data_IF_397251678421
#
_entry.id   IF_397251678421
#
_cell.length_a   1.000
_cell.length_b   1.000
_cell.length_c   1.000
_cell.angle_alpha   90.00
_cell.angle_beta   90.00
_cell.angle_gamma   90.00
#
_symmetry.space_group_name_H-M   'P 1'
#
loop_
_entity.id
_entity.type
_entity.pdbx_description
1 polymer ?
#
# COMPACT_ATOMS: atom_id res chain seq x y z
N UNK A 1 2.23 16.89 38.73
CA UNK A 1 3.23 18.31 38.42
C UNK A 1 3.75 18.98 39.04
N UNK A 2 4.76 19.36 38.68
CA UNK A 2 6.12 19.76 39.72
C UNK A 2 5.56 21.29 40.07
N UNK A 3 5.29 21.67 41.13
CA UNK A 3 4.87 22.77 41.93
C UNK A 3 5.44 24.43 41.22
N UNK A 4 6.80 24.22 40.73
CA UNK A 4 7.73 25.44 40.19
C UNK A 4 7.40 25.26 39.16
N UNK A 5 6.68 24.81 37.68
CA UNK A 5 6.57 25.06 36.89
C UNK A 5 5.62 26.11 36.32
N UNK A 6 6.17 27.15 35.88
CA UNK A 6 4.88 28.08 35.33
C UNK A 6 4.24 28.03 33.89
N UNK A 7 4.42 26.79 33.21
CA UNK A 7 3.73 26.54 32.39
C UNK A 7 3.50 24.88 32.31
N UNK A 8 2.15 24.37 31.53
CA UNK A 8 2.02 23.28 31.31
C UNK A 8 2.19 23.16 29.79
N UNK A 9 2.95 22.00 29.99
CA UNK A 9 2.75 21.54 28.11
C UNK A 9 2.62 19.80 28.14
N UNK A 10 1.61 19.55 27.49
CA UNK A 10 1.70 17.92 27.07
C UNK A 10 1.10 17.42 25.65
N UNK A 11 2.19 16.72 25.30
CA UNK A 11 1.85 16.40 23.92
C UNK A 11 1.99 14.44 23.53
N UNK A 12 0.54 14.22 22.94
CA UNK A 12 0.46 13.04 22.79
C UNK A 12 0.48 12.82 21.41
N UNK A 13 1.16 11.33 20.77
CA UNK A 13 1.25 11.18 19.67
C UNK A 13 0.19 9.78 19.67
N UNK A 14 -1.10 9.46 19.19
CA UNK A 14 -1.89 8.96 19.24
C UNK A 14 -1.90 8.20 17.80
N UNK A 15 -1.63 6.65 17.64
CA UNK A 15 -1.32 5.96 16.55
C UNK A 15 -2.39 4.91 16.09
N UNK A 16 -2.78 4.44 15.16
CA UNK A 16 -3.84 3.78 14.88
C UNK A 16 -3.59 2.49 13.73
N UNK A 17 -3.69 1.92 13.63
CA UNK A 17 -3.49 0.97 12.35
C UNK A 17 -4.06 1.16 11.45
N UNK A 18 -3.28 1.30 10.03
CA UNK A 18 -3.56 1.64 8.90
C UNK A 18 -5.07 0.92 8.43
N UNK A 19 -5.67 1.88 7.69
CA UNK A 19 -7.53 1.79 7.73
C UNK A 19 -8.01 2.29 8.72
N UNK A 20 -7.98 2.62 9.98
CA UNK A 20 -8.21 2.97 11.37
C UNK A 20 -8.44 5.01 11.23
N UNK A 21 -9.15 5.59 11.89
CA UNK A 21 -9.36 7.43 12.45
C UNK A 21 -9.48 7.05 13.68
N UNK A 22 -8.60 7.82 14.40
CA UNK A 22 -8.90 7.84 15.86
C UNK A 22 -10.01 9.07 15.73
N UNK A 23 -10.70 8.68 16.74
CA UNK A 23 -11.89 9.37 17.27
C UNK A 23 -11.62 9.75 19.04
N UNK A 24 -11.27 11.07 18.87
CA UNK A 24 -11.10 12.05 19.83
C UNK A 24 -11.75 12.23 21.06
N UNK A 25 -12.56 11.53 21.96
CA UNK A 25 -13.80 12.51 22.37
C UNK A 25 -13.46 12.68 23.76
N UNK A 26 -13.55 14.40 24.16
CA UNK A 26 -12.66 14.95 24.62
C UNK A 26 -13.97 15.50 25.68
N UNK A 27 -14.05 14.86 27.13
CA UNK A 27 -15.17 14.87 28.07
C UNK A 27 -15.07 16.09 28.72
N UNK A 28 -13.95 16.74 28.95
CA UNK A 28 -14.16 17.55 30.00
C UNK A 28 -12.55 18.30 29.51
N UNK A 29 -12.56 19.72 28.84
CA UNK A 29 -11.37 20.60 29.12
C UNK A 29 -11.20 22.01 29.69
N UNK A 30 -11.04 22.00 30.92
CA UNK A 30 -11.63 23.03 32.60
C UNK A 30 -10.31 24.07 31.97
N UNK A 31 -10.65 25.28 31.97
CA UNK A 31 -9.45 26.14 31.70
C UNK A 31 -10.00 27.71 31.69
N UNK A 32 -9.17 28.64 32.50
CA UNK A 32 -9.69 30.11 32.51
C UNK A 32 -8.39 30.71 31.65
N UNK A 33 -8.98 31.36 30.74
CA UNK A 33 -8.66 32.22 29.48
C UNK A 33 -8.83 33.89 30.02
N UNK A 34 -7.94 34.57 29.93
CA UNK A 34 -8.10 35.98 29.94
C UNK A 34 -7.90 36.20 28.61
N UNK A 35 -8.49 37.88 27.92
CA UNK A 35 -9.02 37.85 26.56
C UNK A 35 -7.93 38.39 25.43
N UNK A 36 -6.76 38.28 26.21
CA UNK A 36 -5.60 38.98 25.22
C UNK A 36 -4.31 37.33 25.03
N UNK A 37 -5.12 36.36 25.49
CA UNK A 37 -3.71 35.24 24.32
C UNK A 37 -4.15 34.73 23.31
N UNK A 38 -3.65 34.48 22.35
CA UNK A 38 -3.71 34.30 20.99
C UNK A 38 -4.42 32.54 21.50
N UNK A 39 -5.73 32.73 20.47
CA UNK A 39 -5.72 30.89 20.01
C UNK A 39 -5.34 30.55 18.66
N UNK A 40 -4.41 31.51 17.59
CA UNK A 40 -3.77 31.23 16.83
C UNK A 40 -2.65 30.19 16.90
N UNK A 41 -2.55 29.40 16.64
CA UNK A 41 -1.20 28.36 16.61
C UNK A 41 -0.35 28.74 14.83
N UNK A 42 0.83 29.91 15.26
CA UNK A 42 1.60 30.50 14.67
C UNK A 42 3.04 29.84 14.59
N UNK A 43 3.48 29.57 13.29
CA UNK A 43 4.55 29.36 13.45
C UNK A 43 6.40 29.65 13.50
N UNK A 44 6.03 31.00 13.73
CA UNK A 44 6.70 32.28 13.63
C UNK A 44 6.69 32.78 15.71
N UNK A 45 5.46 32.06 16.09
CA UNK A 45 5.45 32.61 17.39
C UNK A 45 5.30 31.17 18.35
N UNK A 46 5.62 30.69 17.71
CA UNK A 46 5.43 28.72 18.78
C UNK A 46 5.35 29.35 20.35
N UNK A 47 5.84 30.40 20.78
CA UNK A 47 6.32 30.42 22.35
C UNK A 47 4.98 30.97 23.00
N UNK A 48 4.14 31.59 21.99
CA UNK A 48 2.86 32.60 22.55
C UNK A 48 1.51 31.73 22.55
N UNK A 49 1.71 30.32 21.78
CA UNK A 49 0.34 29.60 21.87
C UNK A 49 -0.20 29.13 23.26
N UNK A 50 -0.85 29.64 23.64
CA UNK A 50 -1.91 28.81 25.09
C UNK A 50 -3.79 28.61 24.71
N UNK A 51 -3.33 27.06 24.42
CA UNK A 51 -4.59 26.37 23.95
C UNK A 51 -4.34 24.52 23.71
N UNK A 52 -5.37 24.05 22.93
CA UNK A 52 -5.40 22.73 22.67
C UNK A 52 -5.32 22.95 21.07
N UNK A 53 -4.26 22.21 20.82
CA UNK A 53 -3.85 22.09 18.84
C UNK A 53 -4.26 20.78 18.81
N UNK A 54 -5.20 20.22 17.88
CA UNK A 54 -4.92 18.55 17.14
C UNK A 54 -4.44 19.07 15.72
N UNK A 55 -2.91 18.16 15.61
CA UNK A 55 -2.48 18.31 14.33
C UNK A 55 -3.13 16.67 14.05
N UNK A 56 -2.82 16.75 12.00
CA UNK A 56 -3.05 15.38 11.77
C UNK A 56 -1.26 14.79 11.24
N UNK A 57 -1.33 13.49 11.73
CA UNK A 57 0.18 12.95 11.60
C UNK A 57 0.64 12.99 13.28
N UNK A 58 1.89 12.42 12.90
CA UNK A 58 2.79 12.30 14.50
C UNK A 58 3.08 13.39 15.12
N UNK A 59 3.23 14.50 14.30
CA UNK A 59 3.98 15.47 15.33
C UNK A 59 3.02 16.80 15.24
N UNK A 60 3.74 18.07 15.56
CA UNK A 60 2.82 19.24 15.37
C UNK A 60 3.67 19.80 14.05
N UNK A 61 4.59 19.26 13.54
CA UNK A 61 5.78 19.58 12.14
C UNK A 61 5.04 20.42 11.36
N UNK A 62 4.14 20.49 10.84
CA UNK A 62 3.36 21.03 9.83
C UNK A 62 2.94 22.11 10.15
N UNK A 63 2.97 22.53 11.07
CA UNK A 63 2.99 23.88 11.97
C UNK A 63 1.11 24.28 11.94
N UNK A 64 0.73 23.67 11.30
CA UNK A 64 -0.86 23.83 11.32
C UNK A 64 -1.77 22.75 11.60
N UNK A 65 -2.22 23.49 12.63
CA UNK A 65 -3.65 22.29 13.33
C UNK A 65 -4.89 22.40 12.49
N UNK A 66 -5.24 21.01 12.53
CA UNK A 66 -6.55 20.57 11.95
C UNK A 66 -7.71 21.16 12.84
N UNK A 67 -7.32 21.48 14.41
CA UNK A 67 -8.23 22.28 15.08
C UNK A 67 -7.42 22.78 16.25
N UNK A 68 -7.70 24.27 17.08
CA UNK A 68 -7.52 24.42 18.06
C UNK A 68 -8.43 24.81 19.07
N UNK A 69 -8.65 25.21 20.10
CA UNK A 69 -9.58 25.18 21.27
C UNK A 69 -8.49 26.08 22.49
N UNK A 70 -8.70 26.94 23.46
CA UNK A 70 -8.66 28.04 23.77
C UNK A 70 -9.24 28.46 25.46
N UNK A 71 -10.67 27.96 25.03
CA UNK A 71 -11.80 27.84 25.85
C UNK A 71 -12.23 26.76 26.69
N UNK A 72 -12.94 26.48 27.75
CA UNK A 72 -12.95 25.59 28.55
C UNK A 72 -14.29 24.21 27.31
N UNK A 73 -14.14 23.46 27.37
CA UNK A 73 -14.79 22.49 26.03
C UNK A 73 -15.45 21.55 27.41
N UNK A 74 -16.25 20.71 26.86
CA UNK A 74 -17.57 20.13 27.34
C UNK A 74 -17.84 19.35 26.20
N UNK A 75 -17.60 18.16 26.06
CA UNK A 75 -18.52 16.94 25.23
C UNK A 75 -17.56 16.87 23.98
N UNK A 76 -16.13 17.54 23.43
CA UNK A 76 -16.04 17.58 21.96
C UNK A 76 -15.63 16.37 21.40
N UNK A 77 -15.92 15.79 19.93
CA UNK A 77 -16.09 14.96 19.30
C UNK A 77 -15.00 14.69 18.25
N UNK A 78 -13.78 14.73 18.39
CA UNK A 78 -12.53 14.99 16.79
C UNK A 78 -12.78 13.65 16.23
N UNK A 79 -12.82 13.36 15.26
CA UNK A 79 -12.33 12.61 14.63
C UNK A 79 -11.18 12.70 13.26
N UNK A 80 -9.89 11.87 13.67
CA UNK A 80 -8.86 12.07 12.71
C UNK A 80 -9.05 11.95 11.33
N UNK A 81 -8.31 12.48 10.34
CA UNK A 81 -8.61 12.31 9.11
C UNK A 81 -7.55 11.12 8.63
N UNK A 82 -6.53 10.85 9.33
CA UNK A 82 -5.59 9.75 9.36
C UNK A 82 -5.53 8.80 10.43
N UNK A 83 -4.62 7.83 10.43
CA UNK A 83 -4.67 6.85 11.48
C UNK A 83 -3.22 7.52 12.28
N UNK A 84 -3.21 8.53 11.92
CA UNK A 84 -2.58 9.32 13.23
C UNK A 84 -2.74 10.84 13.40
N UNK A 85 -2.98 11.07 15.02
CA UNK A 85 -3.19 12.40 15.55
C UNK A 85 -2.29 12.27 16.51
N UNK A 86 -1.56 13.94 16.64
CA UNK A 86 -1.21 14.94 18.24
C UNK A 86 -1.71 15.59 18.02
N UNK A 87 -2.17 15.60 19.42
CA UNK A 87 -2.58 16.65 20.53
C UNK A 87 -1.72 17.06 20.91
N UNK A 88 -1.74 17.98 21.21
CA UNK A 88 -0.69 19.69 22.25
C UNK A 88 -1.68 20.31 22.85
N UNK A 89 -1.47 20.25 24.17
CA UNK A 89 -1.87 21.28 25.06
C UNK A 89 -0.77 22.27 25.77
N UNK A 90 -1.04 23.13 25.60
CA UNK A 90 0.23 24.36 26.01
C UNK A 90 -1.26 25.25 26.85
N UNK A 91 -0.68 25.58 28.25
CA UNK A 91 -1.11 26.45 28.92
C UNK A 91 -0.56 26.94 29.96
N UNK A 92 -0.41 28.35 30.51
CA UNK A 92 -0.40 28.78 31.63
C UNK A 92 -0.67 28.03 33.27
N UNK A 93 0.28 27.68 33.93
CA UNK A 93 -0.74 27.22 34.85
C UNK A 93 -1.64 27.92 36.16
N UNK A 94 -1.56 28.88 35.79
CA UNK A 94 -2.49 30.06 36.53
C UNK A 94 -3.68 29.74 35.86
N UNK A 95 -3.92 29.85 34.60
CA UNK A 95 -5.39 29.45 33.68
C UNK A 95 -5.72 27.97 33.27
N UNK A 96 -5.29 26.94 34.22
CA UNK A 96 -6.07 25.47 34.59
C UNK A 96 -6.75 25.80 35.47
N UNK A 97 -7.80 25.25 35.87
CA UNK A 97 -8.66 25.16 36.70
C UNK A 97 -9.50 23.70 36.18
N UNK A 98 -9.46 23.00 36.96
CA UNK A 98 -9.84 21.59 37.40
C UNK A 98 -11.71 21.60 37.71
N UNK A 99 -12.29 21.03 37.22
CA UNK A 99 -13.43 21.08 37.27
C UNK A 99 -14.03 20.09 38.46
N UNK A 100 -15.47 20.09 38.92
CA UNK A 100 -16.01 19.76 39.91
C UNK A 100 -15.32 18.44 40.50
N UNK A 101 -14.97 17.59 39.63
CA UNK A 101 -14.28 16.41 39.71
C UNK A 101 -12.79 16.22 39.90
N UNK A 102 -11.96 17.53 39.80
CA UNK A 102 -10.94 17.35 39.96
C UNK A 102 -10.12 17.19 38.73
N UNK A 103 -10.62 16.65 37.56
CA UNK A 103 -9.73 17.12 36.22
C UNK A 103 -10.03 18.55 35.41
N UNK A 104 -8.46 18.88 34.80
CA UNK A 104 -8.25 19.62 34.29
C UNK A 104 -8.40 19.55 32.85
N UNK A 105 -8.45 18.26 32.38
CA UNK A 105 -8.22 17.67 31.08
C UNK A 105 -8.94 16.25 31.37
N UNK A 106 -10.07 15.73 30.60
CA UNK A 106 -10.26 14.41 30.56
C UNK A 106 -10.75 13.91 28.71
N UNK A 107 -10.14 12.93 28.16
CA UNK A 107 -10.20 12.58 27.35
C UNK A 107 -10.21 10.77 27.03
N UNK A 108 -11.38 10.62 25.97
CA UNK A 108 -11.13 9.15 25.81
C UNK A 108 -10.85 9.03 24.25
N UNK A 109 -10.14 7.91 23.95
CA UNK A 109 -9.84 7.54 22.78
C UNK A 109 -10.17 5.95 21.77
N UNK A 110 -11.08 6.24 21.29
CA UNK A 110 -11.48 4.96 20.37
C UNK A 110 -11.03 4.87 18.91
N UNK A 111 -11.19 3.66 18.44
CA UNK A 111 -10.70 3.69 16.84
C UNK A 111 -11.65 3.42 16.19
N UNK A 112 -12.20 4.08 14.70
CA UNK A 112 -12.93 3.69 13.78
C UNK A 112 -12.83 3.08 12.53
N UNK A 113 -13.25 2.93 11.58
CA UNK A 113 -13.00 2.23 10.14
C UNK A 113 -12.97 3.62 9.54
N UNK A 114 -12.05 4.06 8.65
CA UNK A 114 -11.77 4.70 7.42
C UNK A 114 -13.38 4.08 6.34
N UNK A 115 -13.37 5.14 6.06
CA UNK A 115 -14.71 5.52 5.02
C UNK A 115 -13.99 4.95 3.80
N UNK A 116 -14.04 3.90 2.95
CA UNK A 116 -13.21 3.55 1.92
C UNK A 116 -13.96 4.03 0.63
N UNK A 117 -15.29 4.16 0.60
CA UNK A 117 -16.17 4.73 -0.16
C UNK A 117 -15.99 6.52 -0.39
N UNK A 118 -15.80 7.23 1.06
CA UNK A 118 -15.58 8.65 0.38
C UNK A 118 -14.07 9.06 0.22
N UNK A 119 -13.72 8.98 -0.70
CA UNK A 119 -12.73 10.05 -1.45
C UNK A 119 -12.07 10.62 -1.13
N UNK A 120 -12.77 11.72 -0.42
CA UNK A 120 -12.61 12.96 0.26
C UNK A 120 -11.61 12.58 1.61
N UNK A 121 -11.95 11.19 2.13
CA UNK A 121 -11.36 10.70 3.29
C UNK A 121 -9.77 10.03 2.56
N UNK A 122 -8.55 11.13 3.12
CA UNK A 122 -7.37 10.13 2.65
C UNK A 122 -6.95 9.72 3.22
N UNK A 123 -6.16 8.43 3.20
CA UNK A 123 -5.70 7.25 3.60
C UNK A 123 -6.22 5.90 4.01
N UNK A 124 -6.30 4.83 4.27
CA UNK A 124 -6.58 3.16 4.47
C UNK A 124 -5.56 2.54 3.84
N UNK A 125 -6.75 1.21 3.65
CA UNK A 125 -6.11 0.13 3.01
C UNK A 125 -6.83 -0.04 1.97
N UNK A 126 -5.81 -0.63 1.02
CA UNK A 126 -6.00 -0.21 -0.83
C UNK A 126 -5.84 -1.43 -1.21
N UNK A 127 -6.57 -2.29 -1.47
CA UNK A 127 -6.53 -3.45 -2.31
C UNK A 127 -6.91 -3.79 -3.47
N UNK A 128 -5.54 -3.86 -4.23
CA UNK A 128 -5.28 -3.63 -5.87
C UNK A 128 -5.68 -4.67 -6.50
N UNK A 129 -6.66 -4.59 -7.65
CA UNK A 129 -7.17 -5.86 -7.96
C UNK A 129 -6.22 -6.05 -9.70
N UNK A 130 -5.90 -7.23 -10.19
CA UNK A 130 -5.49 -7.48 -11.53
C UNK A 130 -6.40 -7.05 -12.29
N UNK A 131 -7.79 -6.52 -12.15
CA UNK A 131 -8.92 -6.53 -13.35
C UNK A 131 -8.83 -5.32 -12.91
N UNK A 132 -8.76 -3.91 -12.75
CA UNK A 132 -9.22 -2.86 -12.31
C UNK A 132 -8.42 -1.81 -11.86
N UNK A 133 -7.29 -1.03 -12.37
CA UNK A 133 -6.69 -0.09 -11.62
C UNK A 133 -7.45 0.92 -10.25
N UNK A 134 -6.81 1.04 -9.02
CA UNK A 134 -6.62 1.91 -8.57
C UNK A 134 -6.78 2.97 -7.89
N UNK A 135 -7.13 4.27 -8.03
CA UNK A 135 -7.54 5.42 -8.07
C UNK A 135 -7.47 6.17 -7.12
N UNK A 136 -6.12 6.83 -6.82
CA UNK A 136 -6.54 7.65 -5.12
C UNK A 136 -6.18 9.41 -5.38
N UNK A 137 -6.50 10.21 -4.77
CA UNK A 137 -6.48 11.75 -4.88
C UNK A 137 -5.73 12.39 -3.53
N UNK A 138 -5.60 13.41 -3.58
CA UNK A 138 -5.46 14.68 -2.27
C UNK A 138 -7.13 14.66 -2.01
N UNK A 139 -7.47 14.93 -0.54
CA UNK A 139 -8.99 15.72 -0.02
C UNK A 139 -9.26 16.98 -1.31
N UNK A 140 -10.55 16.60 -1.40
CA UNK A 140 -10.68 18.02 -2.32
C UNK A 140 -10.39 17.60 -3.84
N UNK A 141 -9.74 16.93 -4.20
CA UNK A 141 -9.12 17.32 -5.51
C UNK A 141 -10.38 17.17 -6.71
N UNK A 142 -10.26 18.19 -7.91
CA UNK A 142 -9.59 19.26 -8.16
C UNK A 142 -9.01 20.29 -6.88
N UNK A 143 -9.87 20.76 -6.45
CA UNK A 143 -9.91 21.93 -5.46
C UNK A 143 -8.23 21.70 -4.69
N UNK A 144 -7.78 22.40 -4.01
CA UNK A 144 -6.43 22.49 -3.19
C UNK A 144 -6.90 21.65 -2.15
N UNK A 145 -6.30 20.99 -1.44
CA UNK A 145 -6.54 20.17 -0.64
C UNK A 145 -6.02 21.09 1.23
N UNK A 146 -6.65 20.54 1.82
CA UNK A 146 -6.22 21.32 3.56
C UNK A 146 -4.78 21.58 3.86
N UNK A 147 -4.52 22.69 4.32
CA UNK A 147 -3.28 22.75 5.43
C UNK A 147 -2.92 21.92 6.10
N UNK A 148 -1.81 21.44 6.26
CA UNK A 148 -1.66 20.23 7.12
C UNK A 148 -2.12 19.08 6.63
N UNK A 149 -2.81 19.20 5.90
CA UNK A 149 -3.03 17.89 5.07
C UNK A 149 -1.83 16.72 5.47
N UNK A 150 -1.82 15.54 6.12
CA UNK A 150 -1.22 14.06 6.10
C UNK A 150 -1.96 13.19 5.72
N UNK A 151 -1.78 12.28 4.61
CA UNK A 151 -2.61 11.35 4.19
C UNK A 151 -1.33 9.95 3.74
N UNK A 152 -1.72 8.79 4.64
CA UNK A 152 -0.95 7.29 4.47
C UNK A 152 -1.82 6.36 3.95
N UNK A 153 -1.73 5.65 2.72
CA UNK A 153 -2.39 4.36 2.40
C UNK A 153 -1.49 3.33 1.63
N UNK A 154 -1.63 2.10 2.98
CA UNK A 154 -1.21 0.56 2.21
C UNK A 154 -2.12 0.03 1.33
N UNK A 155 -1.16 0.32 0.07
CA UNK A 155 -1.69 -0.85 -0.85
C UNK A 155 -1.16 -2.06 -0.53
N UNK A 156 -2.24 -2.78 -1.27
CA UNK A 156 -1.73 -4.87 -1.31
C UNK A 156 -2.17 -4.96 -2.78
N UNK A 157 -1.20 -5.78 -3.00
CA UNK A 157 -1.55 -6.77 -4.26
C UNK A 157 -1.59 -8.13 -3.61
N UNK A 158 -2.16 -8.99 -4.63
CA UNK A 158 -2.54 -10.47 -4.81
C UNK A 158 -0.88 -11.01 -4.35
N UNK A 159 -1.34 -12.28 -4.02
CA UNK A 159 0.09 -12.63 -4.18
C UNK A 159 0.98 -12.90 -5.72
N UNK A 160 1.96 -13.03 -5.78
CA UNK A 160 2.71 -13.15 -6.97
C UNK A 160 2.46 -11.74 -7.96
N UNK A 161 2.09 -10.69 -7.59
CA UNK A 161 1.71 -9.03 -8.22
C UNK A 161 2.54 -8.31 -7.41
N UNK A 162 3.34 -7.00 -8.30
CA UNK A 162 3.65 -6.16 -7.86
C UNK A 162 2.77 -5.04 -8.28
N UNK A 163 3.48 -3.86 -7.26
CA UNK A 163 2.61 -2.76 -7.66
C UNK A 163 3.09 -1.85 -8.79
N UNK A 164 3.03 -1.21 -9.40
CA UNK A 164 2.93 -0.42 -10.23
C UNK A 164 2.12 1.10 -10.38
N UNK A 165 2.89 1.94 -9.73
CA UNK A 165 2.19 3.41 -9.62
C UNK A 165 2.08 4.41 -10.70
N UNK A 166 0.90 4.83 -11.04
CA UNK A 166 0.99 6.02 -12.35
C UNK A 166 0.67 7.39 -11.80
N UNK A 167 1.58 8.23 -11.58
CA UNK A 167 1.38 9.50 -11.30
C UNK A 167 0.72 9.87 -12.00
N UNK A 168 -0.49 10.63 -12.38
CA UNK A 168 -0.77 11.26 -13.60
C UNK A 168 -0.92 13.07 -13.32
N UNK A 169 -1.21 13.39 -12.34
CA UNK A 169 -1.21 14.73 -11.92
C UNK A 169 -0.73 14.91 -10.51
N UNK A 170 0.53 15.86 -10.19
CA UNK A 170 0.82 16.32 -9.06
C UNK A 170 0.91 17.95 -9.15
N UNK A 171 0.30 18.78 -8.51
CA UNK A 171 0.44 20.56 -9.14
C UNK A 171 0.55 20.81 -7.62
N UNK A 172 1.49 21.33 -7.03
CA UNK A 172 1.72 21.99 -5.86
C UNK A 172 1.11 23.60 -5.95
N UNK A 173 1.16 23.92 -4.60
CA UNK A 173 -0.05 24.88 -4.77
C UNK A 173 0.59 26.07 -4.64
N UNK A 174 2.38 26.09 -4.24
CA UNK A 174 2.83 27.52 -4.38
C UNK A 174 3.61 27.83 -6.02
N UNK A 175 3.11 28.54 -7.05
CA UNK A 175 3.54 28.83 -8.11
C UNK A 175 4.76 29.91 -7.35
N UNK A 176 5.68 29.09 -7.61
CA UNK A 176 7.28 30.50 -7.12
C UNK A 176 7.54 31.36 -8.65
N UNK A 177 7.71 32.31 -8.62
CA UNK A 177 8.28 33.27 -9.71
C UNK A 177 9.84 33.21 -10.09
N UNK A 178 10.27 32.84 -8.67
CA UNK A 178 11.92 32.82 -8.32
C UNK A 178 12.80 31.27 -8.79
N UNK A 179 11.57 30.53 -9.67
CA UNK A 179 12.46 29.61 -10.25
C UNK A 179 13.51 30.27 -11.41
N UNK A 180 13.62 31.40 -11.74
CA UNK A 180 15.20 32.41 -11.64
C UNK A 180 16.04 31.36 -11.01
N UNK A 181 16.79 30.46 -11.92
CA UNK A 181 18.28 30.08 -12.16
C UNK A 181 18.88 30.06 -10.48
N UNK A 182 18.20 28.76 -9.43
CA UNK A 182 18.99 27.46 -8.80
C UNK A 182 18.70 26.74 -9.49
N UNK A 183 19.39 26.30 -11.03
CA UNK A 183 19.74 24.85 -11.02
C UNK A 183 20.24 24.35 -9.66
N UNK A 184 19.67 23.30 -9.31
CA UNK A 184 20.03 22.70 -8.20
C UNK A 184 21.06 21.72 -8.71
N UNK A 185 21.29 21.43 -9.25
CA UNK A 185 22.20 19.97 -9.71
C UNK A 185 22.17 19.25 -8.97
N UNK A 186 21.35 18.08 -9.29
CA UNK A 186 21.05 16.98 -8.75
C UNK A 186 22.45 16.03 -8.24
N UNK A 187 23.32 16.04 -6.92
CA UNK A 187 24.35 15.33 -6.40
C UNK A 187 24.23 13.82 -7.08
N UNK A 188 24.26 13.19 -7.65
CA UNK A 188 23.74 12.46 -8.31
C UNK A 188 23.42 10.76 -7.84
N UNK A 189 22.02 10.14 -7.97
CA UNK A 189 21.29 9.05 -7.86
C UNK A 189 20.74 8.94 -6.43
N UNK A 190 19.37 9.02 -6.65
CA UNK A 190 18.00 8.49 -5.95
C UNK A 190 17.04 9.14 -6.72
N UNK A 191 16.19 8.09 -6.69
CA UNK A 191 14.63 8.75 -7.42
C UNK A 191 13.63 9.75 -5.93
N UNK A 192 14.47 10.67 -5.35
CA UNK A 192 14.14 11.74 -4.29
C UNK A 192 14.49 12.80 -5.49
N UNK A 193 12.99 13.53 -6.04
CA UNK A 193 12.84 14.71 -6.06
C UNK A 193 13.17 16.02 -5.43
N UNK A 194 13.00 15.80 -3.84
CA UNK A 194 13.27 16.55 -2.83
C UNK A 194 13.99 16.16 -1.62
N UNK A 195 14.49 16.86 -1.14
CA UNK A 195 14.89 16.92 0.52
C UNK A 195 14.03 17.75 1.49
N UNK A 196 14.18 17.65 2.37
CA UNK A 196 13.64 18.75 3.94
C UNK A 196 14.60 19.75 3.54
N UNK A 197 14.13 20.90 3.76
CA UNK A 197 12.32 21.51 4.03
C UNK A 197 11.76 21.72 3.05
N UNK A 198 12.03 21.38 1.35
CA UNK A 198 10.73 21.65 0.59
C UNK A 198 9.66 20.78 0.46
N UNK A 199 9.49 19.72 1.13
CA UNK A 199 8.12 19.11 1.49
C UNK A 199 7.43 19.74 2.07
N UNK A 200 7.55 20.43 3.54
CA UNK A 200 6.80 21.47 4.08
C UNK A 200 6.25 22.49 3.22
N UNK A 201 7.37 22.57 2.24
CA UNK A 201 6.59 24.30 1.39
C UNK A 201 5.68 23.65 0.45
N UNK A 202 6.55 22.83 -0.53
CA UNK A 202 5.67 22.69 -1.68
C UNK A 202 4.60 21.01 -1.82
N UNK A 203 4.61 20.89 0.03
CA UNK A 203 4.21 19.32 -0.28
C UNK A 203 4.76 18.47 -0.39
N UNK A 204 4.69 16.71 -0.36
CA UNK A 204 5.26 15.74 -0.80
C UNK A 204 4.32 14.18 -0.99
N UNK A 205 4.49 13.83 -2.11
CA UNK A 205 3.93 12.55 -2.21
C UNK A 205 5.28 11.45 -2.31
N UNK A 206 5.39 10.78 -1.53
CA UNK A 206 6.32 9.82 -1.25
C UNK A 206 5.70 7.99 -1.52
N UNK A 207 6.47 7.24 -2.05
CA UNK A 207 6.34 5.90 -2.47
C UNK A 207 7.32 5.33 -1.94
N UNK A 208 6.85 4.34 -0.74
CA UNK A 208 7.90 3.50 -0.03
C UNK A 208 7.61 1.61 -0.95
N UNK A 209 8.85 1.40 -1.06
CA UNK A 209 9.17 -0.40 -0.58
C UNK A 209 8.74 -1.16 -0.14
N UNK A 210 7.82 -1.21 0.58
CA UNK A 210 6.68 -1.90 2.04
C UNK A 210 6.15 -1.17 2.74
N UNK A 211 5.83 -1.95 3.77
CA UNK A 211 4.68 -1.13 4.29
C UNK A 211 5.02 0.10 5.34
N UNK A 212 5.92 0.56 5.76
CA UNK A 212 6.30 1.37 6.46
C UNK A 212 7.52 2.36 6.06
N UNK A 213 7.37 3.65 6.81
CA UNK A 213 8.18 4.79 6.83
C UNK A 213 9.61 4.14 6.73
N UNK A 214 10.17 3.52 7.45
CA UNK A 214 11.19 3.21 7.53
C UNK A 214 11.91 2.34 6.17
N UNK A 215 11.09 1.48 5.44
CA UNK A 215 11.12 0.89 4.26
C UNK A 215 11.48 1.94 3.46
N UNK A 216 12.56 1.60 1.83
CA UNK A 216 12.95 2.00 1.24
C UNK A 216 12.17 3.27 0.38
N UNK A 217 12.20 4.55 0.16
CA UNK A 217 11.51 5.51 -0.72
C UNK A 217 12.03 5.32 -2.07
N UNK A 218 11.06 4.69 -2.40
CA UNK A 218 11.04 4.53 -4.08
C UNK A 218 11.05 5.53 -5.04
N UNK A 219 10.45 6.67 -4.60
CA UNK A 219 9.19 8.03 -5.08
C UNK A 219 9.76 8.70 -4.10
N UNK A 220 9.57 10.05 -4.44
CA UNK A 220 9.45 10.90 -3.79
C UNK A 220 9.51 12.60 -4.56
N UNK A 221 8.18 12.55 -5.10
CA UNK A 221 8.07 14.18 -5.58
C UNK A 221 7.31 15.02 -5.15
N UNK A 222 8.13 16.13 -5.13
CA UNK A 222 7.47 17.58 -4.34
C UNK A 222 7.28 19.02 -5.18
N UNK A 223 7.34 18.44 -6.93
CA UNK A 223 7.20 19.85 -7.65
C UNK A 223 6.33 19.43 -8.56
N UNK A 224 5.69 20.40 -9.71
CA UNK A 224 5.02 19.67 -10.30
C UNK A 224 5.72 19.28 -11.22
N UNK A 225 4.56 18.09 -12.01
CA UNK A 225 4.68 16.95 -13.25
C UNK A 225 3.97 17.62 -14.22
N UNK A 226 4.57 17.85 -15.41
CA UNK A 226 4.39 17.76 -16.84
C UNK A 226 4.15 16.51 -17.14
N UNK A 227 4.74 15.29 -17.01
CA UNK A 227 3.85 14.12 -17.39
C UNK A 227 4.00 13.21 -16.81
N UNK A 228 2.86 12.54 -17.06
CA UNK A 228 2.41 11.61 -16.11
C UNK A 228 3.66 10.19 -15.64
N UNK A 229 4.30 10.13 -14.68
CA UNK A 229 5.34 9.27 -14.14
C UNK A 229 4.80 7.78 -13.55
N UNK A 230 5.32 7.01 -14.34
CA UNK A 230 4.72 5.22 -13.96
C UNK A 230 6.56 5.01 -12.76
N UNK A 231 6.20 4.31 -11.89
CA UNK A 231 6.88 4.29 -10.37
C UNK A 231 6.83 2.30 -10.36
N UNK A 232 7.46 1.56 -11.07
CA UNK A 232 7.36 0.28 -10.31
C UNK A 232 7.98 -0.01 -9.17
N UNK A 233 7.06 -0.97 -7.80
CA UNK A 233 7.32 -1.38 -7.09
C UNK A 233 7.49 -2.39 -6.57
N UNK A 234 8.50 -3.07 -6.65
CA UNK A 234 8.78 -4.79 -6.22
C UNK A 234 8.51 -5.60 -5.42
N UNK A 235 7.52 -5.31 -4.87
CA UNK A 235 6.38 -5.68 -3.64
C UNK A 235 5.28 -5.92 -3.36
N UNK A 236 4.62 -6.72 -2.69
CA UNK A 236 3.44 -7.25 -2.26
C UNK A 236 2.54 -6.01 -1.59
N UNK A 237 3.23 -5.44 -0.61
CA UNK A 237 2.18 -4.58 -0.09
C UNK A 237 3.33 -3.05 -0.11
N UNK A 238 3.09 -2.17 -0.29
CA UNK A 238 3.69 -0.44 -0.51
C UNK A 238 2.86 0.82 0.32
N UNK A 239 3.73 1.03 0.85
CA UNK A 239 2.93 2.51 1.54
C UNK A 239 3.33 3.87 0.67
N UNK A 240 2.71 4.37 0.74
CA UNK A 240 1.88 5.67 0.30
C UNK A 240 2.18 7.09 0.81
N UNK A 241 2.80 7.48 0.97
CA UNK A 241 2.07 9.18 2.09
C UNK A 241 2.14 10.57 1.27
N UNK A 242 1.49 11.34 1.18
CA UNK A 242 0.85 12.27 0.81
C UNK A 242 0.87 13.53 2.22
N UNK A 243 1.99 14.56 2.17
CA UNK A 243 2.11 15.74 2.91
C UNK A 243 1.86 16.80 2.10
N UNK A 244 0.79 17.59 2.58
CA UNK A 244 0.66 18.77 1.91
C UNK A 244 1.09 19.45 2.00
N UNK A 245 1.03 21.04 1.30
CA UNK A 245 2.06 22.13 2.06
C UNK A 245 1.12 22.64 3.09
N UNK A 246 2.24 23.18 3.59
CA UNK A 246 1.84 23.99 4.67
C UNK A 246 1.92 25.80 4.81
N UNK A 247 2.49 25.98 3.73
CA UNK A 247 2.26 27.52 3.38
C UNK A 247 1.12 27.60 2.17
N UNK A 248 0.67 28.99 2.26
CA UNK A 248 -0.48 29.54 1.08
C UNK A 248 0.32 29.71 -0.08
N UNK A 249 -0.69 29.35 -1.20
CA UNK A 249 -0.24 30.01 -2.00
C UNK A 249 -0.87 31.17 -2.33
N UNK A 250 0.72 31.79 -2.69
CA UNK A 250 0.47 33.50 -3.24
C UNK A 250 0.02 33.59 -4.52
N UNK A 251 -1.25 34.26 -4.66
CA UNK A 251 -1.79 34.49 -5.78
C UNK A 251 -1.70 35.69 -6.28
N UNK A 252 -0.91 35.68 -7.60
CA UNK A 252 -0.36 36.44 -8.33
C UNK A 252 -1.52 37.12 -9.03
N UNK A 253 -1.83 38.63 -9.13
CA UNK A 253 -2.55 39.54 -9.85
C UNK A 253 -2.59 39.16 -11.21
N UNK A 254 -3.96 38.11 -11.77
CA UNK A 254 -4.26 38.09 -12.95
C UNK A 254 -4.08 36.58 -13.30
N UNK A 255 -3.77 35.73 -12.55
CA UNK A 255 -4.32 34.24 -12.60
C UNK A 255 -5.40 33.74 -12.75
N UNK A 256 -5.59 32.81 -13.11
CA UNK A 256 -7.32 32.25 -13.17
C UNK A 256 -7.45 31.14 -11.97
N UNK A 257 -8.14 31.66 -11.22
CA UNK A 257 -8.10 30.88 -9.73
C UNK A 257 -8.79 29.31 -10.12
N UNK A 258 -9.69 29.13 -11.29
CA UNK A 258 -10.01 27.92 -11.33
C UNK A 258 -9.66 26.94 -12.37
N UNK A 259 -8.21 27.20 -13.18
CA UNK A 259 -7.41 26.91 -13.90
C UNK A 259 -6.85 25.34 -13.49
N UNK A 260 -5.91 25.55 -12.20
CA UNK A 260 -5.27 24.66 -11.97
C UNK A 260 -5.60 23.30 -10.55
N UNK A 261 -5.52 22.33 -11.04
CA UNK A 261 -6.08 21.28 -10.33
C UNK A 261 -5.05 20.79 -9.66
N UNK A 262 -5.08 21.60 -8.31
CA UNK A 262 -3.96 21.59 -7.26
C UNK A 262 -3.74 19.90 -6.25
N UNK A 263 -2.44 19.56 -5.87
CA UNK A 263 -2.94 18.12 -5.42
C UNK A 263 -2.29 17.28 -6.13
N UNK A 264 -2.92 15.99 -6.10
CA UNK A 264 -2.14 15.21 -6.40
C UNK A 264 -3.52 14.01 -7.41
N UNK A 265 -2.95 12.89 -8.47
CA UNK A 265 -4.37 11.89 -8.90
C UNK A 265 -3.12 10.90 -9.28
N UNK A 266 -3.04 9.97 -8.27
CA UNK A 266 -2.28 8.62 -8.31
C UNK A 266 -3.20 7.42 -8.65
N UNK A 267 -2.92 6.79 -9.76
CA UNK A 267 -3.45 5.16 -10.29
C UNK A 267 -2.45 4.33 -9.76
N UNK A 268 -2.87 3.57 -9.33
CA UNK A 268 -2.42 1.76 -8.84
C UNK A 268 -2.17 0.62 -9.53
N UNK A 269 -1.89 0.28 -10.12
CA UNK A 269 -2.15 -1.20 -10.73
C UNK A 269 -1.44 -2.64 -10.62
N UNK A 270 -1.73 -3.67 -10.94
CA UNK A 270 -0.82 -5.10 -10.11
C UNK A 270 0.22 -4.84 -11.85
N UNK A 271 1.11 -5.66 -11.41
CA UNK A 271 2.16 -6.11 -12.96
C UNK A 271 2.37 -7.62 -11.97
N UNK A 272 2.39 -8.96 -13.02
CA UNK A 272 2.62 -10.14 -12.93
C UNK A 272 4.59 -10.57 -12.56
N UNK A 273 4.73 -10.60 -11.05
CA UNK A 273 5.62 -11.11 -10.68
C UNK A 273 6.18 -10.88 -8.67
N UNK A 274 7.72 -10.73 -9.13
CA UNK A 274 8.07 -10.44 -7.91
C UNK A 274 8.46 -11.74 -6.89
N UNK A 275 8.49 -11.17 -5.56
CA UNK A 275 9.10 -12.26 -4.75
C UNK A 275 7.56 -12.61 -4.04
N UNK A 276 7.19 -13.85 -3.80
CA UNK A 276 6.31 -14.56 -2.41
C UNK A 276 7.07 -15.30 -1.42
N UNK A 277 6.54 -15.09 -0.47
CA UNK A 277 6.87 -15.47 0.93
C UNK A 277 6.00 -16.11 1.18
N UNK A 278 6.60 -17.62 1.11
CA UNK A 278 5.86 -18.78 1.81
C UNK A 278 5.70 -18.95 3.38
N UNK A 279 4.41 -19.42 3.97
CA UNK A 279 4.35 -19.46 5.32
C UNK A 279 4.08 -21.01 5.54
N UNK A 280 3.67 -20.93 7.50
CA UNK A 280 3.14 -22.50 7.35
C UNK A 280 1.95 -22.64 7.11
N UNK A 281 0.95 -21.97 6.52
CA UNK A 281 -0.53 -21.74 5.72
C UNK A 281 -0.35 -21.73 4.82
N UNK A 282 -1.13 -22.84 3.99
CA UNK A 282 -0.97 -22.54 2.22
C UNK A 282 -1.96 -21.50 1.31
N UNK A 283 -0.74 -20.92 0.95
CA UNK A 283 -1.53 -19.55 0.00
C UNK A 283 -1.38 -20.33 -1.27
N UNK A 284 -2.48 -19.47 -2.29
CA UNK A 284 -3.02 -20.07 -3.27
C UNK A 284 -2.72 -18.83 -4.38
N UNK A 285 -1.65 -18.78 -5.52
CA UNK A 285 -1.86 -17.84 -6.22
C UNK A 285 -2.52 -18.00 -8.11
N UNK A 286 -3.45 -17.00 -8.25
CA UNK A 286 -4.06 -17.65 -9.23
C UNK A 286 -3.45 -16.10 -10.25
N UNK A 287 -3.50 -16.84 -11.34
CA UNK A 287 -3.02 -15.55 -12.94
C UNK A 287 -4.05 -15.84 -13.56
N UNK A 288 -4.82 -15.11 -14.03
CA UNK A 288 -5.73 -15.10 -15.38
C UNK A 288 -5.74 -14.27 -16.73
N UNK A 289 -5.23 -14.01 -17.69
CA UNK A 289 -5.14 -13.79 -19.03
C UNK A 289 -4.33 -12.34 -18.06
N UNK A 290 -2.98 -12.91 -18.10
CA UNK A 290 -1.76 -12.00 -17.84
C UNK A 290 -1.83 -10.65 -19.05
N UNK A 291 -1.46 -9.48 -18.57
CA UNK A 291 -1.02 -8.56 -19.90
C UNK A 291 0.75 -9.14 -20.15
N UNK A 292 1.35 -8.81 -19.47
CA UNK A 292 2.60 -9.33 -18.90
C UNK A 292 3.13 -10.54 -20.56
N UNK A 293 4.06 -9.88 -20.71
CA UNK A 293 4.70 -11.09 -21.99
C UNK A 293 5.33 -12.60 -21.26
N UNK A 294 6.07 -11.84 -19.70
CA UNK A 294 7.46 -12.83 -18.74
C UNK A 294 6.60 -12.22 -17.95
N UNK A 295 5.90 -13.37 -16.81
CA UNK A 295 6.23 -12.73 -15.38
C UNK A 295 7.06 -13.78 -14.80
N UNK A 296 7.75 -13.42 -14.06
CA UNK A 296 8.87 -13.91 -13.13
C UNK A 296 8.52 -14.02 -11.71
N UNK A 297 8.30 -15.18 -11.16
CA UNK A 297 8.15 -15.37 -9.48
C UNK A 297 9.07 -16.02 -8.88
N UNK A 298 9.43 -15.07 -7.72
CA UNK A 298 10.53 -16.28 -6.44
C UNK A 298 9.88 -16.44 -5.86
N UNK A 299 9.68 -17.55 -4.96
CA UNK A 299 8.82 -18.15 -3.91
C UNK A 299 9.90 -18.74 -2.85
N UNK A 300 10.18 -18.28 -1.62
CA UNK A 300 11.20 -17.86 -0.54
C UNK A 300 10.36 -18.31 0.64
N UNK A 301 11.13 -18.95 1.25
CA UNK A 301 10.37 -18.83 2.91
C UNK A 301 10.37 -17.61 3.74
N UNK A 302 9.11 -17.53 4.32
CA UNK A 302 9.44 -16.12 5.38
C UNK A 302 9.84 -16.60 6.47
N UNK A 303 10.20 -17.56 7.15
CA UNK A 303 11.19 -17.75 8.23
C UNK A 303 11.97 -18.78 8.05
N UNK A 304 13.33 -18.28 8.03
CA UNK A 304 14.51 -19.02 7.23
C UNK A 304 14.58 -20.43 8.41
N UNK A 305 13.66 -20.43 9.22
CA UNK A 305 13.62 -21.81 10.21
C UNK A 305 12.84 -22.62 9.55
N UNK A 306 12.16 -22.83 8.24
CA UNK A 306 11.50 -23.45 8.06
C UNK A 306 12.27 -24.85 7.11
N UNK A 307 12.27 -25.89 7.38
CA UNK A 307 12.48 -26.60 6.59
C UNK A 307 12.58 -27.06 5.11
N UNK A 308 11.65 -25.61 4.63
CA UNK A 308 11.73 -26.33 3.02
C UNK A 308 10.70 -25.57 2.21
N UNK A 309 10.53 -25.67 1.38
CA UNK A 309 9.44 -25.08 0.49
C UNK A 309 8.13 -25.95 -0.31
N UNK A 310 7.34 -25.91 -0.10
CA UNK A 310 6.35 -26.57 -1.05
C UNK A 310 5.65 -25.49 -2.22
N UNK A 311 5.54 -26.46 -3.36
CA UNK A 311 4.71 -25.38 -4.53
C UNK A 311 4.09 -26.80 -4.80
N UNK A 312 2.87 -26.41 -5.67
CA UNK A 312 1.69 -27.38 -6.60
C UNK A 312 1.26 -26.44 -7.39
N UNK A 313 1.59 -26.95 -8.74
CA UNK A 313 0.86 -26.34 -9.95
C UNK A 313 -0.58 -26.78 -10.14
N UNK A 314 -1.26 -25.90 -9.76
CA UNK A 314 -2.93 -26.91 -9.83
C UNK A 314 -3.47 -26.58 -11.11
N UNK A 315 -3.27 -25.33 -12.06
CA UNK A 315 -3.62 -25.21 -13.27
C UNK A 315 -2.40 -24.71 -14.40
N UNK A 316 -2.28 -25.16 -15.05
CA UNK A 316 -1.53 -24.22 -16.45
C UNK A 316 -2.40 -24.58 -17.68
N UNK A 317 -3.11 -23.96 -18.06
CA UNK A 317 -3.98 -23.89 -19.34
C UNK A 317 -4.25 -22.80 -20.15
N UNK A 318 -4.46 -22.66 -21.61
CA UNK A 318 -4.53 -21.58 -22.29
C UNK A 318 -6.24 -22.02 -22.51
N UNK A 319 -6.82 -20.73 -22.14
CA UNK A 319 -8.10 -20.47 -22.25
C UNK A 319 -8.70 -19.36 -22.59
N UNK A 320 -9.38 -19.50 -24.17
CA UNK A 320 -10.12 -18.17 -24.88
C UNK A 320 -9.40 -17.15 -25.52
N UNK A 321 -9.51 -16.27 -25.19
CA UNK A 321 -9.19 -15.53 -26.39
C UNK A 321 -8.56 -14.06 -25.14
N UNK A 322 -7.51 -13.95 -25.16
CA UNK A 322 -7.26 -12.56 -24.15
C UNK A 322 -7.78 -11.22 -24.70
N UNK A 323 -7.99 -10.68 -23.62
CA UNK A 323 -8.73 -9.07 -23.63
C UNK A 323 -7.43 -8.28 -24.14
N UNK A 324 -6.82 -8.66 -23.78
CA UNK A 324 -5.39 -7.54 -24.02
C UNK A 324 -4.48 -7.82 -25.61
N UNK A 325 -4.83 -6.98 -26.44
CA UNK A 325 -4.22 -7.28 -27.71
C UNK A 325 -2.56 -6.52 -27.84
N UNK A 326 -1.56 -7.36 -28.22
CA UNK A 326 -0.59 -6.99 -28.26
C UNK A 326 -0.36 -6.41 -29.84
N UNK A 327 0.58 -5.67 -30.35
CA UNK A 327 0.66 -5.28 -31.66
C UNK A 327 1.44 -6.44 -32.36
N UNK A 328 2.43 -7.12 -31.96
CA UNK A 328 3.11 -8.13 -32.43
C UNK A 328 2.55 -9.47 -31.53
N UNK A 329 1.85 -10.13 -33.10
CA UNK A 329 1.44 -11.02 -33.36
C UNK A 329 2.20 -12.51 -33.16
N UNK A 330 2.22 -12.89 -32.34
CA UNK A 330 4.02 -13.86 -31.53
C UNK A 330 2.80 -15.37 -31.86
N UNK A 331 2.90 -16.47 -32.29
CA UNK A 331 2.74 -17.59 -32.66
C UNK A 331 2.86 -18.68 -31.76
N UNK A 332 2.62 -19.10 -30.88
CA UNK A 332 3.50 -20.79 -30.46
C UNK A 332 2.64 -21.11 -28.98
N UNK A 333 2.94 -21.82 -28.14
CA UNK A 333 2.49 -22.46 -27.22
C UNK A 333 3.20 -21.46 -26.01
N UNK A 334 2.75 -21.33 -24.81
CA UNK A 334 2.92 -20.49 -23.42
C UNK A 334 3.71 -21.31 -22.87
N UNK A 335 4.91 -21.24 -21.74
CA UNK A 335 5.30 -22.21 -21.21
C UNK A 335 5.68 -21.59 -20.13
N UNK A 336 6.08 -22.59 -18.99
CA UNK A 336 6.43 -22.24 -17.82
C UNK A 336 7.71 -22.72 -17.37
N UNK A 337 8.56 -22.18 -17.12
CA UNK A 337 9.56 -22.44 -16.66
C UNK A 337 9.92 -22.53 -14.86
N UNK A 338 10.50 -23.72 -14.35
CA UNK A 338 10.81 -24.28 -13.28
C UNK A 338 11.53 -24.42 -12.62
N UNK A 339 12.41 -23.40 -11.46
CA UNK A 339 13.52 -24.23 -10.95
C UNK A 339 13.92 -24.04 -9.77
N UNK A 340 14.27 -25.25 -9.88
CA UNK A 340 14.28 -25.60 -8.18
C UNK A 340 15.81 -25.20 -7.23
N UNK A 341 15.80 -24.60 -6.53
CA UNK A 341 17.26 -23.91 -5.52
C UNK A 341 18.60 -23.47 -6.49
N UNK A 342 18.48 -23.30 -7.74
CA UNK A 342 19.44 -22.79 -8.72
C UNK A 342 19.18 -24.20 -9.72
N UNK A 343 18.71 -25.06 -9.43
CA UNK A 343 18.72 -26.39 -10.22
C UNK A 343 18.87 -26.08 -12.19
N UNK A 344 18.63 -27.94 -13.04
CA UNK A 344 17.83 -27.67 -14.00
C UNK A 344 16.53 -26.81 -13.76
N UNK A 345 16.31 -26.23 -15.06
CA UNK A 345 15.08 -25.55 -15.44
C UNK A 345 14.22 -26.79 -16.11
N UNK A 346 13.01 -26.98 -15.56
CA UNK A 346 11.98 -27.79 -15.80
C UNK A 346 11.22 -27.23 -17.03
N UNK A 347 10.74 -27.19 -18.01
CA UNK A 347 9.84 -26.41 -18.67
C UNK A 347 8.56 -27.28 -19.34
N UNK A 348 7.42 -26.49 -19.36
CA UNK A 348 6.12 -27.08 -19.13
C UNK A 348 5.31 -26.52 -20.19
N UNK A 349 4.68 -27.17 -21.56
CA UNK A 349 3.87 -26.06 -22.73
C UNK A 349 2.48 -26.09 -22.03
N UNK A 350 1.73 -24.92 -22.04
CA UNK A 350 0.68 -24.87 -22.32
C UNK A 350 0.06 -25.18 -23.37
N UNK A 351 -0.51 -26.36 -23.59
CA UNK A 351 -0.93 -27.17 -24.40
C UNK A 351 -2.47 -26.33 -24.83
N UNK A 352 -2.52 -26.24 -26.35
CA UNK A 352 -4.14 -24.81 -26.75
C UNK A 352 -5.06 -25.36 -27.01
N UNK A 353 -5.61 -24.23 -27.52
CA UNK A 353 -7.46 -24.67 -26.79
C UNK A 353 -7.88 -25.41 -27.80
N UNK A 354 -7.06 -26.05 -29.13
CA UNK A 354 -7.56 -27.42 -30.31
C UNK A 354 -6.91 -28.44 -30.22
N UNK A 355 -5.53 -28.96 -29.09
CA UNK A 355 -5.61 -30.37 -29.08
C UNK A 355 -5.96 -30.51 -27.71
N UNK A 356 -6.51 -31.85 -28.22
CA UNK A 356 -7.32 -32.89 -26.76
C UNK A 356 -6.06 -33.47 -26.37
N UNK A 357 -4.53 -32.93 -25.83
CA UNK A 357 -3.78 -33.43 -24.63
C UNK A 357 -3.70 -32.75 -23.99
N UNK A 358 -3.79 -33.11 -22.90
CA UNK A 358 -4.26 -32.33 -21.82
C UNK A 358 -2.91 -31.86 -20.98
N UNK A 359 -2.95 -30.40 -20.69
CA UNK A 359 -1.54 -29.98 -19.98
C UNK A 359 -1.57 -30.72 -18.24
N UNK A 360 -0.70 -30.69 -17.77
CA UNK A 360 -0.28 -31.22 -16.27
C UNK A 360 -1.09 -30.24 -15.56
N UNK A 361 -1.72 -31.35 -14.71
CA UNK A 361 -2.16 -30.37 -13.71
C UNK A 361 -2.04 -31.44 -12.41
N UNK A 362 -1.71 -30.79 -10.99
CA UNK A 362 -0.84 -31.22 -10.06
C UNK A 362 0.06 -31.92 -9.99
N UNK A 363 1.18 -31.48 -10.37
CA UNK A 363 3.00 -31.40 -9.80
C UNK A 363 3.04 -30.90 -9.05
N UNK A 364 3.72 -31.34 -8.17
CA UNK A 364 4.29 -31.23 -6.40
C UNK A 364 5.72 -30.81 -6.72
N UNK A 365 6.42 -29.42 -6.13
CA UNK A 365 8.06 -29.20 -6.09
C UNK A 365 7.98 -29.07 -4.89
N UNK A 366 9.62 -29.67 -4.24
CA UNK A 366 10.08 -28.97 -3.06
C UNK A 366 11.41 -28.67 -3.38
N UNK A 367 11.50 -27.50 -2.43
CA UNK A 367 13.08 -26.95 -2.10
C UNK A 367 13.12 -26.84 -0.30
N UNK A 368 14.71 -26.71 -0.66
CA UNK A 368 15.13 -26.37 0.53
C UNK A 368 14.93 -24.70 0.87
N UNK A 369 15.30 -24.10 -0.27
CA UNK A 369 15.63 -22.35 -0.09
C UNK A 369 14.96 -21.40 -1.25
N UNK A 370 14.16 -21.65 -2.27
CA UNK A 370 13.61 -20.92 -3.20
C UNK A 370 12.98 -22.27 -4.51
N UNK A 371 12.19 -21.68 -5.24
CA UNK A 371 11.61 -22.23 -6.39
C UNK A 371 11.45 -20.54 -6.83
N UNK A 372 12.20 -21.18 -8.31
CA UNK A 372 12.14 -19.65 -9.44
C UNK A 372 10.82 -20.56 -10.23
N UNK A 373 9.77 -19.38 -10.95
CA UNK A 373 8.75 -19.87 -11.64
C UNK A 373 8.49 -18.83 -12.60
N UNK A 374 9.13 -18.95 -14.10
CA UNK A 374 8.77 -17.74 -14.90
C UNK A 374 7.70 -18.49 -16.14
N UNK A 375 6.74 -17.97 -16.28
CA UNK A 375 5.97 -17.49 -17.22
C UNK A 375 6.07 -16.63 -18.28
N UNK A 376 6.20 -17.55 -19.85
CA UNK A 376 6.26 -16.84 -20.71
C UNK A 376 5.21 -16.95 -21.87
N UNK A 377 4.42 -15.92 -21.81
CA UNK A 377 3.20 -15.80 -22.82
C UNK A 377 3.39 -15.99 -24.29
N UNK A 378 4.03 -17.00 -25.29
CA UNK A 378 4.27 -16.61 -26.45
C UNK A 378 2.94 -17.09 -27.26
N UNK A 379 1.37 -16.89 -27.34
CA UNK A 379 0.42 -16.56 -27.85
C UNK A 379 -0.05 -15.56 -27.17
N UNK A 380 -0.14 -14.06 -28.35
CA UNK A 380 -0.36 -13.23 -27.45
C UNK A 380 -2.21 -13.05 -27.99
N UNK A 381 -2.81 -13.98 -28.17
CA UNK A 381 -4.25 -14.22 -28.75
C UNK A 381 -5.04 -15.00 -27.78
N UNK A 382 -4.11 -16.10 -26.86
CA UNK A 382 -4.42 -16.59 -25.29
C UNK A 382 -4.61 -16.43 -24.14
N UNK A 383 -5.47 -16.09 -23.82
CA UNK A 383 -5.28 -15.99 -22.32
C UNK A 383 -4.97 -17.31 -21.54
N UNK A 384 -3.99 -17.10 -20.63
CA UNK A 384 -3.45 -18.38 -20.06
C UNK A 384 -4.23 -18.06 -18.41
N UNK A 385 -4.71 -19.46 -17.91
CA UNK A 385 -4.94 -19.50 -16.11
C UNK A 385 -4.19 -20.32 -15.39
N UNK A 386 -3.50 -19.64 -14.83
CA UNK A 386 -2.23 -20.44 -13.55
C UNK A 386 -2.70 -19.90 -12.24
N UNK A 387 -3.24 -21.42 -11.76
CA UNK A 387 -3.09 -21.68 -10.11
C UNK A 387 -2.27 -22.18 -9.69
N UNK A 388 -1.08 -21.63 -8.86
CA UNK A 388 -0.12 -22.31 -7.81
C UNK A 388 -0.47 -21.63 -6.64
N UNK A 389 -0.67 -23.25 -5.68
CA UNK A 389 -0.20 -23.39 -4.17
C UNK A 389 0.75 -23.12 -3.47
N UNK A 390 1.38 -22.82 -2.88
CA UNK A 390 2.53 -22.93 -1.72
C UNK A 390 2.80 -22.37 -0.45
N UNK A 391 3.28 -23.37 0.26
CA UNK A 391 3.69 -23.28 1.82
C UNK A 391 4.85 -23.67 1.91
N UNK A 392 5.41 -23.33 3.55
CA UNK A 392 6.64 -24.28 4.43
C UNK A 392 6.22 -25.30 4.65
N UNK A 393 4.74 -26.00 4.55
CA UNK A 393 4.62 -27.79 5.50
C UNK A 393 5.26 -28.08 4.19
N UNK A 394 6.59 -28.93 4.40
CA UNK A 394 6.49 -29.59 2.68
C UNK A 394 6.12 -31.42 3.04
N UNK A 395 5.84 -31.53 4.44
CA UNK A 395 4.99 -33.07 4.72
C UNK A 395 3.52 -33.02 3.86
N UNK A 396 3.40 -31.85 3.93
CA UNK A 396 1.74 -32.84 2.94
C UNK A 396 2.26 -32.88 1.51
N UNK A 397 1.23 -33.91 1.40
CA UNK A 397 1.32 -34.27 -0.16
C UNK A 397 -0.07 -35.04 -0.64
N UNK A 398 -0.69 -34.77 -1.81
CA UNK A 398 -1.87 -34.89 -2.17
C UNK A 398 -3.03 -33.97 -2.80
N UNK A 399 -4.13 -34.04 -2.31
CA UNK A 399 -4.89 -32.81 -2.68
C UNK A 399 -6.06 -33.35 -3.37
N UNK A 400 -7.22 -32.54 -4.20
CA UNK A 400 -8.07 -32.95 -4.46
C UNK A 400 -8.40 -32.37 -5.96
N UNK A 401 -8.23 -33.33 -6.98
CA UNK A 401 -8.14 -33.16 -8.64
C UNK A 401 -9.44 -32.97 -9.33
N UNK A 402 -9.70 -31.82 -9.89
CA UNK A 402 -10.83 -31.74 -10.69
C UNK A 402 -10.72 -31.50 -11.98
N UNK A 403 -9.44 -31.44 -12.24
CA UNK A 403 -8.61 -31.24 -13.55
C UNK A 403 -10.07 -32.57 -14.50
N UNK A 404 -9.56 -32.88 -16.07
CA UNK A 404 -10.66 -33.60 -16.37
C UNK A 404 -9.68 -35.07 -17.20
N UNK A 405 -7.79 -34.40 -16.89
CA UNK A 405 -7.19 -35.24 -16.91
C UNK A 405 -5.75 -34.71 -16.36
N UNK A 406 -4.69 -35.35 -16.11
CA UNK A 406 -3.63 -34.82 -15.60
C UNK A 406 -2.82 -35.90 -15.28
N UNK A 407 -1.40 -35.94 -14.79
CA UNK A 407 -0.21 -36.63 -14.34
C UNK A 407 -0.06 -36.19 -13.00
N UNK A 408 -0.22 -37.74 -11.77
CA UNK A 408 0.05 -37.77 -10.64
C UNK A 408 1.57 -38.22 -10.43
N UNK A 409 2.44 -37.24 -10.05
CA UNK A 409 3.91 -37.54 -9.70
C UNK A 409 4.03 -38.01 -8.21
N UNK A 410 4.72 -38.23 -7.71
CA UNK A 410 5.28 -38.87 -6.35
C UNK A 410 6.49 -37.90 -6.23
N UNK A 411 5.77 -36.75 -5.19
CA UNK A 411 7.15 -36.11 -4.89
C UNK A 411 8.22 -36.87 -4.00
N UNK A 412 9.59 -36.09 -4.34
CA UNK A 412 10.43 -36.19 -3.33
C UNK A 412 10.19 -36.09 -1.88
N UNK A 413 9.65 -36.74 -1.26
CA UNK A 413 9.89 -36.73 0.35
C UNK A 413 10.76 -37.72 1.09
N UNK A 414 11.47 -37.18 1.74
CA UNK A 414 12.03 -37.94 2.75
C UNK A 414 11.67 -37.94 3.81
N UNK A 415 11.78 -39.86 4.22
CA UNK A 415 10.88 -40.36 5.46
C UNK A 415 9.60 -41.24 5.04
N UNK A 416 8.81 -41.10 6.39
CA UNK A 416 7.72 -42.14 6.01
C UNK A 416 6.60 -40.97 5.79
N UNK A 417 5.57 -41.13 4.49
CA UNK A 417 4.39 -40.64 4.35
C UNK A 417 3.43 -40.88 3.74
N UNK A 418 2.50 -40.48 4.22
CA UNK A 418 1.19 -41.00 3.53
C UNK A 418 0.34 -39.84 2.75
N UNK A 419 -0.05 -39.69 1.39
CA UNK A 419 -0.13 -38.93 0.72
C UNK A 419 -1.49 -39.54 -0.21
N UNK A 420 -2.61 -38.65 -0.41
CA UNK A 420 -3.94 -39.46 -0.50
C UNK A 420 -3.92 -38.05 -2.12
N UNK A 421 -4.43 -38.89 -2.81
CA UNK A 421 -5.14 -37.72 -4.27
C UNK A 421 -6.74 -37.81 -4.26
N UNK A 422 -7.57 -37.30 -4.20
CA UNK A 422 -8.82 -37.49 -4.46
C UNK A 422 -9.47 -36.89 -5.40
N UNK A 423 -9.71 -37.96 -6.69
CA UNK A 423 -10.13 -37.09 -8.11
C UNK A 423 -11.47 -37.31 -8.20
N UNK A 424 -12.05 -35.67 -8.32
CA UNK A 424 -13.17 -35.18 -8.65
C UNK A 424 -13.93 -35.41 -9.76
N UNK A 425 -14.65 -35.87 -10.44
CA UNK A 425 -15.58 -35.49 -11.83
C UNK A 425 -16.78 -35.80 -11.51
N UNK A 426 -17.50 -34.96 -12.90
CA UNK A 426 -18.75 -34.63 -12.84
C UNK A 426 -19.59 -35.85 -12.37
N UNK A 427 -20.79 -35.94 -12.01
CA UNK A 427 -21.75 -37.05 -12.27
C UNK A 427 -21.76 -37.46 -13.74
N UNK A 428 -21.82 -39.25 -13.61
CA UNK A 428 -21.67 -39.54 -14.60
C UNK A 428 -20.66 -40.20 -15.79
N UNK A 429 -19.51 -39.50 -15.39
CA UNK A 429 -18.72 -39.76 -16.17
C UNK A 429 -17.37 -40.88 -15.16
N UNK A 430 -16.71 -41.51 -15.49
CA UNK A 430 -15.41 -42.27 -14.73
C UNK A 430 -14.28 -41.74 -15.38
N UNK A 431 -13.76 -42.24 -14.46
CA UNK A 431 -12.07 -41.85 -13.82
C UNK A 431 -11.21 -43.33 -14.47
N UNK A 432 -10.68 -43.31 -15.46
CA UNK A 432 -9.23 -43.90 -15.86
C UNK A 432 -8.23 -43.54 -15.35
N UNK A 433 -6.90 -44.44 -14.80
CA UNK A 433 -5.45 -44.17 -14.24
C UNK A 433 -4.96 -45.44 -14.98
N UNK A 434 -3.56 -44.73 -15.39
CA UNK A 434 -2.39 -45.51 -15.45
C UNK A 434 -1.58 -45.04 -15.23
N UNK A 435 -0.68 -46.37 -14.92
CA UNK A 435 1.15 -45.95 -14.55
C UNK A 435 1.96 -45.98 -15.37
N UNK A 436 3.03 -45.16 -15.25
CA UNK A 436 4.16 -45.31 -16.30
C UNK A 436 5.08 -45.03 -15.85
#
# INVERSE_FOLDING_TARGET
>A
MDRDSSQLECAWQIKAPIGKRVLLIVDTLAIFQKTEASCQYNNDEKEEFAGMAIFSGASNRSGYPQYTACTSIKNLTYRSHTNELFLLLKYSMKSVMPDGEGYFFLANVTFTDADINNRDECGGVVEVSSAQPSVIHSPRYPEEYERGTECQWLFKSPPGYYLIYKIKEYITPNAHEQQTEKKWMPRAMNNLTCQDPLPLIEGALTIYGGNNTNAEKIERICLDIEEPKEVPVFATESLVTFRGAATARIHMTGEDQHLKKVGFLLEARTACGGLVLADDVEGVMTFSDLEEEVCNITIRKKDESASGIYVRLDEFISRGITKHRSNDMIFGNSFIDIQIDGGEIMSREAKGPYLIETSTTHEEFRAKNEIKIAFVKKNSLLAARVVIAYSTVIDNCGGEITSREGFISIPEIDGDFDCVWTLRENPGNGVRASVT
#
